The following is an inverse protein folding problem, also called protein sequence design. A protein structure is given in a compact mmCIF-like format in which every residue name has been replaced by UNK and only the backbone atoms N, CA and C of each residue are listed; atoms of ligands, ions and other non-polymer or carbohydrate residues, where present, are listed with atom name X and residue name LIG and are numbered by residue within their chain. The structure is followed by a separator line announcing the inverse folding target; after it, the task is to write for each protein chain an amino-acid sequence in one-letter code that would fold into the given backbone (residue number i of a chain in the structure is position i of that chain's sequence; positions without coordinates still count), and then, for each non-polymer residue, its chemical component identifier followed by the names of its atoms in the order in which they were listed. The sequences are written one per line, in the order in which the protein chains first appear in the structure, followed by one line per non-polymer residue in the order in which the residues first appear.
data_IF_232678926037
#
_entry.id   IF_232678926037
#
_cell.length_a   1.000
_cell.length_b   1.000
_cell.length_c   1.000
_cell.angle_alpha   90.00
_cell.angle_beta   90.00
_cell.angle_gamma   90.00
#
_symmetry.space_group_name_H-M   'P 1'
#
loop_
_entity.id
_entity.type
_entity.pdbx_description
1 polymer ?
#
# COMPACT_ATOMS: atom_id res chain seq x y z
N UNK A 1 23.15 -36.82 -30.73
CA UNK A 1 22.92 -35.49 -31.65
C UNK A 1 21.85 -35.13 -31.34
N UNK A 2 20.63 -35.95 -31.51
CA UNK A 2 18.88 -35.54 -31.25
C UNK A 2 19.04 -35.31 -29.56
N UNK A 3 19.19 -35.94 -28.71
CA UNK A 3 19.12 -35.58 -27.59
C UNK A 3 19.78 -34.73 -26.71
N UNK A 4 20.73 -34.25 -27.72
CA UNK A 4 21.39 -32.70 -27.13
C UNK A 4 20.72 -31.55 -27.04
N UNK A 5 20.07 -31.42 -28.73
CA UNK A 5 19.33 -30.56 -29.56
C UNK A 5 17.66 -30.52 -28.78
N UNK A 6 17.05 -31.73 -28.39
CA UNK A 6 15.92 -31.64 -27.63
C UNK A 6 16.01 -31.20 -26.31
N UNK A 7 17.40 -31.46 -25.68
CA UNK A 7 18.00 -30.69 -23.87
C UNK A 7 18.20 -28.94 -24.87
N UNK A 8 18.58 -28.83 -25.48
CA UNK A 8 18.86 -27.38 -25.83
C UNK A 8 17.86 -26.44 -25.91
N UNK A 9 16.59 -27.75 -26.79
CA UNK A 9 14.86 -26.95 -27.24
C UNK A 9 14.44 -26.57 -25.62
N UNK A 10 14.62 -27.64 -24.66
CA UNK A 10 13.79 -27.48 -23.48
C UNK A 10 14.73 -26.21 -22.92
N UNK A 11 15.55 -26.41 -22.63
CA UNK A 11 16.37 -25.09 -22.17
C UNK A 11 16.18 -23.31 -22.60
N UNK A 12 15.63 -23.49 -23.69
CA UNK A 12 15.23 -22.26 -24.38
C UNK A 12 13.72 -21.99 -24.37
N UNK A 13 13.01 -22.91 -23.85
CA UNK A 13 11.31 -22.76 -23.36
C UNK A 13 11.23 -22.50 -22.32
N UNK A 14 12.25 -22.38 -21.20
CA UNK A 14 11.78 -21.54 -19.85
C UNK A 14 13.12 -20.33 -19.33
N UNK A 15 13.55 -19.72 -20.61
CA UNK A 15 14.71 -18.81 -20.37
C UNK A 15 13.44 -17.61 -19.84
N UNK A 16 13.03 -17.11 -18.62
CA UNK A 16 12.57 -15.81 -18.48
C UNK A 16 13.43 -15.06 -18.31
N UNK A 17 13.78 -13.76 -19.49
CA UNK A 17 14.68 -13.06 -19.61
C UNK A 17 15.04 -12.17 -18.53
N UNK A 18 14.12 -11.17 -17.66
CA UNK A 18 14.03 -10.93 -16.23
C UNK A 18 14.54 -11.67 -15.38
N UNK A 19 15.00 -12.65 -15.21
CA UNK A 19 15.17 -13.49 -14.35
C UNK A 19 16.71 -13.94 -14.07
N UNK A 20 17.35 -12.97 -14.62
CA UNK A 20 19.12 -13.11 -14.21
C UNK A 20 19.36 -13.48 -12.91
N UNK A 21 20.91 -13.71 -12.74
CA UNK A 21 21.19 -13.77 -11.70
C UNK A 21 21.38 -12.94 -10.58
N UNK A 22 21.02 -11.44 -10.54
CA UNK A 22 20.91 -10.70 -9.55
C UNK A 22 19.30 -10.58 -9.10
N UNK A 23 18.53 -10.56 -10.02
CA UNK A 23 17.03 -10.93 -10.07
C UNK A 23 17.28 -12.29 -8.76
N UNK A 24 17.41 -13.65 -9.41
CA UNK A 24 17.57 -14.43 -7.98
C UNK A 24 17.58 -14.26 -7.00
N UNK A 25 19.00 -13.90 -6.95
CA UNK A 25 19.62 -13.35 -5.62
C UNK A 25 19.06 -12.87 -4.81
N UNK A 26 18.30 -11.39 -5.48
CA UNK A 26 17.57 -10.75 -4.66
C UNK A 26 16.71 -11.25 -4.26
N UNK A 27 15.67 -12.21 -5.16
CA UNK A 27 14.33 -13.07 -4.55
C UNK A 27 14.79 -14.19 -3.58
N UNK A 28 15.83 -14.85 -3.71
CA UNK A 28 16.31 -15.82 -2.55
C UNK A 28 16.77 -15.22 -1.30
N UNK A 29 17.24 -14.05 -1.47
CA UNK A 29 17.34 -13.60 0.29
C UNK A 29 16.66 -13.11 0.94
N UNK A 30 15.19 -12.76 0.57
CA UNK A 30 14.43 -12.06 1.19
C UNK A 30 12.72 -12.49 1.19
N UNK A 31 12.42 -13.35 0.28
CA UNK A 31 11.30 -13.58 -0.44
C UNK A 31 10.70 -14.78 -0.51
N UNK A 32 11.86 -15.92 -0.58
CA UNK A 32 11.63 -17.34 -1.43
C UNK A 32 11.48 -17.91 0.63
N UNK A 33 11.31 -19.01 0.63
CA UNK A 33 11.72 -20.44 1.50
C UNK A 33 13.34 -20.73 0.59
N UNK A 34 14.41 -21.65 1.48
CA UNK A 34 15.33 -21.74 1.30
C UNK A 34 15.57 -22.61 -0.35
N UNK A 35 14.27 -23.42 0.01
CA UNK A 35 14.49 -24.87 -1.40
C UNK A 35 13.81 -24.66 -2.38
N UNK A 36 12.85 -22.97 -2.72
CA UNK A 36 12.26 -22.89 -3.83
C UNK A 36 12.82 -22.29 -4.77
N UNK A 37 13.06 -22.58 -6.28
CA UNK A 37 13.60 -21.50 -7.30
C UNK A 37 12.27 -20.85 -7.54
N UNK A 38 12.40 -19.33 -8.18
CA UNK A 38 11.72 -18.18 -8.27
C UNK A 38 10.47 -18.78 -9.50
N UNK A 39 11.09 -19.98 -10.46
CA UNK A 39 10.07 -20.24 -11.06
C UNK A 39 8.98 -21.21 -10.37
N UNK A 40 9.03 -21.70 -9.36
CA UNK A 40 8.39 -23.10 -8.83
C UNK A 40 7.80 -21.68 -7.88
N UNK A 41 7.95 -20.40 -7.47
CA UNK A 41 7.15 -19.73 -6.70
C UNK A 41 6.14 -18.88 -7.54
N UNK A 42 6.62 -18.40 -8.74
CA UNK A 42 5.52 -17.87 -9.86
C UNK A 42 4.56 -19.19 -10.44
N UNK A 43 4.89 -20.18 -10.20
CA UNK A 43 3.50 -21.67 -10.31
C UNK A 43 3.23 -21.60 -9.28
N UNK A 44 3.74 -22.16 -7.84
CA UNK A 44 2.66 -21.56 -7.02
C UNK A 44 1.64 -20.55 -6.30
N UNK A 45 1.94 -19.36 -7.18
CA UNK A 45 1.41 -18.54 -6.88
C UNK A 45 0.29 -18.53 -8.01
N UNK A 46 0.67 -18.72 -9.14
CA UNK A 46 -0.73 -18.90 -10.35
C UNK A 46 -1.52 -19.88 -9.76
N UNK A 47 -1.00 -20.69 -9.66
CA UNK A 47 -1.71 -22.21 -9.05
C UNK A 47 -2.94 -22.14 -8.04
N UNK A 48 -2.31 -21.37 -6.74
CA UNK A 48 -3.17 -20.63 -5.63
C UNK A 48 -4.01 -19.58 -6.03
N UNK A 49 -3.67 -18.98 -7.05
CA UNK A 49 -4.66 -17.90 -7.59
C UNK A 49 -5.96 -18.35 -8.14
N UNK A 50 -5.50 -19.52 -9.22
CA UNK A 50 -6.83 -20.53 -10.29
C UNK A 50 -7.53 -21.39 -9.26
N UNK A 51 -6.43 -21.56 -8.39
CA UNK A 51 -8.00 -21.85 -7.13
C UNK A 51 -9.20 -21.04 -6.34
N UNK A 52 -8.38 -20.25 -6.29
CA UNK A 52 -9.06 -19.15 -5.09
C UNK A 52 -9.78 -18.85 -6.15
N UNK A 53 -10.28 -18.30 -7.44
CA UNK A 53 -10.70 -18.16 -8.44
C UNK A 53 -11.40 -18.94 -9.28
N UNK A 54 -11.21 -20.47 -8.83
CA UNK A 54 -11.91 -21.35 -9.31
C UNK A 54 -11.97 -21.00 -11.30
N UNK A 55 -11.22 -21.08 -11.52
CA UNK A 55 -10.63 -20.26 -12.81
C UNK A 55 -9.74 -21.25 -13.61
N UNK A 56 -10.10 -21.89 -14.50
CA UNK A 56 -9.19 -23.48 -15.35
C UNK A 56 -8.46 -22.68 -16.10
N UNK A 57 -6.91 -22.74 -15.75
CA UNK A 57 -6.18 -22.34 -16.83
C UNK A 57 -5.73 -20.84 -16.98
N UNK A 58 -6.19 -20.17 -15.37
CA UNK A 58 -6.02 -18.84 -15.23
C UNK A 58 -4.14 -19.26 -14.94
N UNK A 59 -3.85 -20.14 -14.37
CA UNK A 59 -2.55 -20.37 -13.53
C UNK A 59 -1.44 -20.11 -14.86
N UNK A 60 -1.87 -20.86 -15.86
CA UNK A 60 -1.15 -20.81 -17.25
C UNK A 60 -0.97 -19.91 -17.82
N UNK A 61 -1.96 -18.91 -18.49
CA UNK A 61 -2.21 -17.51 -18.45
C UNK A 61 -1.13 -16.57 -17.97
N UNK A 62 -1.36 -16.47 -16.02
CA UNK A 62 -0.57 -15.67 -15.75
C UNK A 62 0.76 -16.04 -15.33
N UNK A 63 0.99 -16.86 -15.51
CA UNK A 63 2.38 -17.58 -15.59
C UNK A 63 3.24 -16.63 -16.82
N UNK A 64 2.42 -17.19 -18.05
CA UNK A 64 2.97 -16.65 -19.36
C UNK A 64 3.34 -15.05 -19.54
N UNK A 65 2.19 -14.46 -18.65
CA UNK A 65 2.46 -12.78 -18.59
C UNK A 65 3.92 -12.61 -17.29
N UNK A 66 3.84 -13.37 -16.51
CA UNK A 66 5.19 -13.03 -15.80
C UNK A 66 6.17 -13.55 -16.12
N UNK A 67 6.67 -14.37 -17.23
CA UNK A 67 7.19 -15.27 -17.87
C UNK A 67 7.72 -13.85 -18.87
N UNK A 68 6.83 -13.24 -19.21
CA UNK A 68 7.29 -12.16 -20.23
C UNK A 68 7.76 -10.76 -19.72
N UNK A 69 7.66 -10.89 -18.72
CA UNK A 69 8.16 -9.60 -17.91
C UNK A 69 6.63 -8.69 -17.34
N UNK A 70 5.98 -8.82 -18.00
CA UNK A 70 4.32 -7.80 -17.67
C UNK A 70 4.33 -7.81 -16.89
N UNK A 71 4.68 -8.43 -15.57
CA UNK A 71 4.15 -7.91 -14.36
C UNK A 71 5.05 -7.88 -13.39
N UNK A 72 4.94 -7.24 -12.22
CA UNK A 72 5.72 -6.94 -11.15
C UNK A 72 4.70 -7.10 -10.05
N UNK A 73 4.97 -8.25 -9.23
CA UNK A 73 4.50 -8.35 -7.48
C UNK A 73 5.18 -8.15 -6.64
N UNK A 74 4.49 -7.33 -5.48
CA UNK A 74 4.81 -6.75 -4.40
C UNK A 74 5.37 -7.66 -3.76
N UNK A 75 6.63 -7.08 -2.83
CA UNK A 75 6.98 -8.40 -1.81
C UNK A 75 6.13 -9.49 -1.08
N UNK A 76 4.78 -8.80 -0.43
CA UNK A 76 4.09 -9.65 1.11
C UNK A 76 3.20 -10.59 -0.32
N UNK A 77 3.37 -10.60 -1.52
CA UNK A 77 2.98 -11.59 -2.23
C UNK A 77 3.83 -12.86 -2.42
N UNK A 78 5.09 -12.46 -3.00
CA UNK A 78 6.05 -13.36 -3.06
C UNK A 78 6.41 -13.94 -1.88
N UNK A 79 6.30 -13.27 -0.61
CA UNK A 79 6.52 -14.06 0.69
C UNK A 79 5.64 -14.85 1.28
N UNK A 80 4.11 -14.64 1.13
CA UNK A 80 3.18 -14.78 1.51
C UNK A 80 1.60 -15.50 1.09
N UNK A 81 1.35 -15.13 0.00
CA UNK A 81 0.37 -15.59 -0.98
C UNK A 81 0.49 -17.23 -1.24
N UNK A 82 -0.95 -17.63 -0.76
CA UNK A 82 -1.00 -19.06 -0.80
C UNK A 82 0.04 -19.95 -0.06
N UNK A 83 0.74 -19.32 0.71
CA UNK A 83 1.67 -19.90 1.84
C UNK A 83 0.73 -19.87 3.37
N UNK A 84 1.29 -20.87 4.28
CA UNK A 84 0.13 -20.80 5.81
C UNK A 84 1.19 -19.57 6.81
N UNK A 85 1.72 -19.18 6.35
CA UNK A 85 2.47 -17.80 6.87
C UNK A 85 2.65 -16.40 6.34
N UNK A 86 2.17 -15.28 7.21
CA UNK A 86 2.11 -14.06 7.04
C UNK A 86 0.80 -13.44 5.85
N UNK A 87 0.86 -12.40 5.70
CA UNK A 87 -0.54 -11.77 5.29
C UNK A 87 0.00 -11.37 3.73
N UNK A 88 -0.67 -11.97 2.80
CA UNK A 88 -0.24 -11.03 1.01
C UNK A 88 -0.35 -9.50 1.07
N UNK A 89 -0.89 -8.49 2.16
CA UNK A 89 -1.22 -6.96 1.53
C UNK A 89 -0.01 -6.55 1.85
N UNK A 90 -0.01 -5.44 1.26
CA UNK A 90 1.40 -4.38 1.22
C UNK A 90 0.95 -3.53 2.01
N UNK A 91 -0.09 -2.79 2.59
CA UNK A 91 -0.41 -1.51 2.88
C UNK A 91 -1.49 -1.33 3.81
N UNK A 92 -1.38 -0.65 5.43
CA UNK A 92 -2.37 -0.68 6.41
C UNK A 92 -2.24 0.87 6.68
N UNK A 93 -3.62 1.00 6.51
CA UNK A 93 -3.72 3.12 7.47
C UNK A 93 -4.61 2.79 8.45
N UNK A 94 -5.04 2.89 9.64
CA UNK A 94 -5.84 3.16 11.13
C UNK A 94 -6.50 4.72 11.01
N UNK A 95 -7.82 4.49 11.83
CA UNK A 95 -8.03 5.73 12.12
C UNK A 95 -7.75 5.78 13.78
N UNK A 96 -6.68 7.08 14.08
CA UNK A 96 -7.11 6.95 15.74
C UNK A 96 -8.05 7.74 16.49
N UNK A 97 -8.57 7.16 17.33
CA UNK A 97 -9.60 8.58 18.35
C UNK A 97 -9.58 8.49 19.31
N UNK A 98 -10.52 9.75 19.88
CA UNK A 98 -9.66 10.54 21.08
C UNK A 98 -9.97 10.03 22.07
N UNK A 99 -9.66 8.90 22.84
CA UNK A 99 -9.42 8.34 24.00
C UNK A 99 -8.64 7.20 24.05
N UNK A 100 -8.63 6.67 24.87
CA UNK A 100 -7.19 5.66 25.88
C UNK A 100 -7.28 4.35 25.02
N UNK A 101 -8.83 4.41 24.83
CA UNK A 101 -8.98 2.66 24.75
C UNK A 101 -8.96 3.01 22.92
N UNK A 102 -9.54 3.58 22.17
CA UNK A 102 -8.72 3.74 20.67
C UNK A 102 -7.45 4.09 20.44
N UNK A 103 -6.96 4.55 21.22
CA UNK A 103 -5.24 4.86 21.19
C UNK A 103 -4.65 3.48 21.19
N UNK A 104 -4.50 3.25 22.23
CA UNK A 104 -4.09 1.49 22.60
C UNK A 104 -4.64 0.67 21.24
N UNK A 105 -6.02 0.41 21.26
CA UNK A 105 -6.35 -0.29 20.64
C UNK A 105 -5.58 -0.06 19.36
N UNK A 106 -5.37 0.67 18.37
CA UNK A 106 -4.93 1.82 17.31
C UNK A 106 -3.10 0.77 16.95
N UNK A 107 -2.85 1.25 18.30
CA UNK A 107 -1.18 0.87 19.01
C UNK A 107 -1.19 -0.51 18.78
N UNK A 108 -1.63 -1.75 19.18
CA UNK A 108 -1.63 -2.91 19.16
C UNK A 108 -2.14 -3.40 17.80
N UNK A 109 -3.04 -2.61 16.56
CA UNK A 109 -3.44 -3.18 15.38
C UNK A 109 -2.16 -2.94 14.36
N UNK A 110 -1.64 -2.16 14.72
CA UNK A 110 -0.24 -1.39 14.10
C UNK A 110 0.86 -2.29 14.24
N UNK A 111 0.84 -2.95 15.50
CA UNK A 111 2.15 -4.11 16.45
C UNK A 111 1.51 -5.10 15.27
N UNK A 112 0.46 -5.69 15.39
CA UNK A 112 0.19 -6.55 14.47
C UNK A 112 0.25 -6.82 13.08
N UNK A 113 0.11 -5.72 12.37
CA UNK A 113 0.31 -5.36 11.12
C UNK A 113 1.77 -5.40 10.82
N UNK A 114 2.69 -4.74 11.37
CA UNK A 114 3.53 -4.35 11.25
C UNK A 114 4.51 -5.94 11.95
N UNK A 115 4.11 -6.56 12.47
CA UNK A 115 4.65 -8.29 12.85
C UNK A 115 3.91 -9.24 11.24
N UNK A 116 2.82 -8.75 10.58
CA UNK A 116 2.94 -9.54 9.44
C UNK A 116 3.66 -8.85 8.19
N UNK A 117 3.99 -8.18 8.36
CA UNK A 117 5.34 -7.44 7.58
C UNK A 117 4.32 -6.40 6.35
N UNK A 118 3.45 -5.70 6.57
CA UNK A 118 2.78 -4.47 6.05
C UNK A 118 3.70 -3.11 6.35
N UNK A 119 3.51 -2.26 5.59
CA UNK A 119 3.98 -1.01 6.16
C UNK A 119 2.38 -0.03 6.45
N UNK A 120 3.01 0.63 7.80
CA UNK A 120 1.75 1.02 8.18
C UNK A 120 1.71 2.70 8.63
N UNK A 121 0.09 3.00 9.05
CA UNK A 121 0.42 4.52 8.70
C UNK A 121 -0.98 4.72 9.71
N UNK A 122 -1.49 5.84 10.31
CA UNK A 122 -2.82 6.33 10.76
C UNK A 122 -2.69 7.83 10.78
N UNK A 123 -4.15 8.23 10.70
CA UNK A 123 -4.50 9.88 11.14
C UNK A 123 -4.65 10.06 12.95
N UNK A 124 -4.14 11.37 12.91
CA UNK A 124 -4.13 11.63 14.17
C UNK A 124 -4.95 12.87 14.06
N UNK A 125 -5.39 13.34 12.97
CA UNK A 125 -5.87 14.80 13.36
C UNK A 125 -7.56 14.56 13.97
N UNK A 126 -8.13 13.90 14.42
CA UNK A 126 -9.34 14.14 15.76
C UNK A 126 -8.26 13.62 16.80
N UNK A 127 -7.05 13.95 17.40
CA UNK A 127 -7.08 13.70 18.66
C UNK A 127 -6.68 15.47 19.34
N UNK A 128 -7.07 15.50 19.94
CA UNK A 128 -7.33 16.52 20.97
C UNK A 128 -5.77 16.98 21.42
N UNK A 129 -5.84 18.47 21.13
CA UNK A 129 -3.97 18.96 20.81
C UNK A 129 -3.23 18.91 22.64
N UNK A 130 -2.28 19.24 22.61
CA UNK A 130 -1.48 19.56 23.38
C UNK A 130 -2.23 20.59 24.61
N UNK A 131 -2.76 19.88 26.07
CA UNK A 131 -3.85 21.36 26.88
C UNK A 131 -4.71 21.23 26.65
N UNK A 132 -5.53 20.81 25.95
CA UNK A 132 -6.93 20.27 25.98
C UNK A 132 -7.40 19.83 27.61
N UNK A 133 -8.49 20.42 27.75
CA UNK A 133 -8.94 19.88 29.07
C UNK A 133 -9.09 17.62 29.04
N UNK A 134 -8.65 17.17 30.24
CA UNK A 134 -9.14 15.78 30.30
C UNK A 134 -10.09 15.57 31.39
N UNK A 135 -10.99 14.60 31.04
CA UNK A 135 -11.91 14.54 32.12
C UNK A 135 -11.33 14.18 33.39
N UNK A 136 -12.12 14.83 34.97
CA UNK A 136 -11.82 14.35 36.05
C UNK A 136 -10.24 14.88 36.59
N UNK A 137 -9.80 16.67 36.17
CA UNK A 137 -8.44 16.68 36.19
C UNK A 137 -7.24 16.63 35.71
N UNK A 138 -6.92 17.59 34.40
CA UNK A 138 -5.32 16.90 33.65
C UNK A 138 -5.74 17.59 32.44
N UNK A 139 -4.73 17.34 31.54
CA UNK A 139 -4.28 18.32 30.37
C UNK A 139 -3.69 17.44 29.16
N UNK A 140 -4.44 17.28 28.36
CA UNK A 140 -3.82 16.34 26.99
C UNK A 140 -2.56 16.46 26.96
N UNK A 141 -1.85 15.15 26.65
CA UNK A 141 0.09 15.18 26.09
C UNK A 141 0.05 15.72 24.72
N UNK A 142 -1.11 16.22 23.76
CA UNK A 142 -1.37 16.24 22.37
C UNK A 142 -0.77 15.33 21.36
N UNK A 143 -1.20 15.24 19.97
CA UNK A 143 -1.40 14.59 19.24
C UNK A 143 -0.13 13.70 18.85
N UNK A 144 1.39 14.80 18.80
CA UNK A 144 2.41 14.02 18.70
C UNK A 144 3.09 13.71 19.54
N UNK A 145 2.81 13.95 20.76
CA UNK A 145 3.20 12.95 22.14
C UNK A 145 2.53 11.48 21.73
N UNK A 146 1.40 11.27 21.50
CA UNK A 146 0.95 9.78 21.12
C UNK A 146 1.41 9.17 20.33
N UNK A 147 2.27 9.77 19.32
CA UNK A 147 2.62 9.20 18.11
C UNK A 147 4.37 8.74 18.67
N UNK A 148 4.86 8.92 19.45
CA UNK A 148 6.19 8.22 20.32
C UNK A 148 5.52 6.82 20.45
N UNK A 149 4.30 6.86 20.81
CA UNK A 149 3.86 4.96 20.97
C UNK A 149 4.08 4.12 19.85
N UNK A 150 3.72 4.96 18.74
CA UNK A 150 3.72 4.31 17.57
C UNK A 150 5.28 3.84 16.93
N UNK A 151 5.87 5.58 17.04
CA UNK A 151 7.30 5.32 16.74
C UNK A 151 8.49 4.35 17.57
N UNK A 152 8.18 4.53 18.93
CA UNK A 152 9.02 2.90 20.08
C UNK A 152 8.07 1.34 19.40
N UNK A 153 7.22 1.59 19.01
CA UNK A 153 6.61 0.29 18.69
C UNK A 153 7.44 -0.58 17.31
N UNK A 154 7.14 0.30 16.18
CA UNK A 154 8.04 0.07 15.13
C UNK A 154 9.36 -0.22 15.04
N UNK A 155 10.00 0.38 15.66
CA UNK A 155 10.87 -0.18 15.69
C UNK A 155 11.45 -1.06 16.98
N UNK A 156 10.95 -1.72 18.15
CA UNK A 156 10.56 -2.61 18.60
C UNK A 156 10.54 -4.04 17.27
N UNK A 157 8.53 -3.86 17.21
CA UNK A 157 8.31 -4.86 16.22
C UNK A 157 9.04 -5.32 15.08
N UNK A 158 9.86 -6.02 15.22
CA UNK A 158 10.68 -6.56 13.40
C UNK A 158 9.49 -7.44 12.76
N UNK A 159 9.62 -7.46 11.09
CA UNK A 159 9.59 -8.58 10.60
C UNK A 159 10.51 -9.41 10.13
N UNK A 160 10.81 -10.48 11.00
CA UNK A 160 11.53 -11.59 11.28
C UNK A 160 13.00 -11.00 11.30
N UNK A 161 14.54 -11.18 10.57
CA UNK A 161 15.59 -10.95 11.11
C UNK A 161 15.83 -9.84 10.33
N UNK A 162 15.21 -9.26 9.32
CA UNK A 162 15.85 -8.52 8.59
C UNK A 162 15.11 -7.24 8.54
N UNK A 163 13.69 -7.02 8.10
CA UNK A 163 12.88 -5.50 8.09
C UNK A 163 12.20 -5.14 9.44
N UNK A 164 12.82 -3.95 9.64
CA UNK A 164 11.94 -3.48 11.10
C UNK A 164 10.93 -2.48 10.43
N UNK A 165 9.58 -2.57 11.11
CA UNK A 165 8.71 -2.17 10.91
C UNK A 165 8.09 -0.45 10.38
N UNK A 166 7.66 0.24 9.40
CA UNK A 166 7.93 1.34 8.96
C UNK A 166 6.68 1.71 9.19
N UNK A 167 6.13 3.42 9.62
CA UNK A 167 4.75 4.06 9.95
C UNK A 167 5.00 5.48 9.66
N UNK A 168 3.90 5.87 8.99
CA UNK A 168 3.28 7.25 8.47
C UNK A 168 2.39 7.89 9.15
N UNK A 169 2.54 8.80 9.93
CA UNK A 169 1.75 9.45 10.23
C UNK A 169 1.00 11.09 9.86
N UNK A 170 -0.54 11.29 9.78
CA UNK A 170 -1.13 12.43 9.17
C UNK A 170 -1.55 12.85 10.06
N UNK A 171 -1.37 14.67 9.82
CA UNK A 171 -1.82 15.33 10.82
C UNK A 171 -2.36 16.38 9.62
N UNK A 172 -3.62 17.00 10.11
CA UNK A 172 -3.94 18.46 9.24
C UNK A 172 -2.97 19.42 9.55
N UNK A 173 -3.02 20.21 8.30
CA UNK A 173 -2.07 21.84 8.61
C UNK A 173 -2.61 21.85 9.42
N UNK A 174 -3.62 22.44 9.72
CA UNK A 174 -4.57 23.35 10.52
C UNK A 174 -4.55 23.00 12.32
N UNK A 175 -4.34 21.93 12.48
CA UNK A 175 -3.86 21.34 13.72
C UNK A 175 -3.16 21.94 14.66
N UNK A 176 -3.47 22.32 16.15
CA UNK A 176 -2.78 23.13 17.13
C UNK A 176 -1.82 22.23 17.19
N UNK A 177 -1.29 21.27 17.00
CA UNK A 177 0.02 20.61 17.21
C UNK A 177 1.39 20.59 15.88
N UNK A 178 0.52 21.23 14.95
CA UNK A 178 1.00 21.27 13.19
C UNK A 178 2.74 21.94 13.85
N UNK A 179 3.03 22.69 14.68
CA UNK A 179 4.27 23.36 14.93
C UNK A 179 5.27 22.08 15.71
N UNK A 180 5.20 21.33 16.39
CA UNK A 180 5.68 20.20 17.32
C UNK A 180 5.73 18.76 16.34
N UNK A 181 4.53 18.65 15.64
CA UNK A 181 4.44 17.62 14.35
C UNK A 181 5.55 18.51 13.08
N UNK A 182 5.80 19.11 12.71
CA UNK A 182 6.82 19.50 11.41
C UNK A 182 7.95 19.32 12.22
N UNK A 183 8.42 19.58 13.49
CA UNK A 183 9.92 18.96 14.03
C UNK A 183 10.46 17.59 14.22
N UNK A 184 9.15 16.69 13.86
CA UNK A 184 9.81 15.30 13.62
C UNK A 184 11.00 15.06 12.80
N UNK A 185 11.64 14.39 13.80
CA UNK A 185 13.07 13.79 12.61
C UNK A 185 13.93 15.18 13.06
N UNK A 186 14.21 15.95 13.55
CA UNK A 186 15.04 17.37 13.59
C UNK A 186 15.91 16.94 14.89
N UNK A 187 17.17 17.49 15.23
CA UNK A 187 18.17 16.84 16.27
C UNK A 187 17.38 17.30 17.38
N UNK A 188 17.48 16.22 18.56
CA UNK A 188 16.82 16.47 19.85
C UNK A 188 15.37 15.79 19.74
N UNK A 189 15.06 15.65 18.64
CA UNK A 189 13.23 15.39 18.73
C UNK A 189 13.26 13.68 19.47
N UNK A 190 12.21 13.46 20.11
CA UNK A 190 11.91 12.02 20.50
C UNK A 190 11.37 11.05 19.38
N UNK A 191 10.99 11.54 18.52
CA UNK A 191 10.42 10.81 17.46
C UNK A 191 11.30 10.88 16.39
N UNK A 192 11.76 9.92 15.87
CA UNK A 192 13.06 9.45 14.68
C UNK A 192 12.83 8.48 13.66
N UNK A 193 11.82 7.84 13.57
CA UNK A 193 12.47 6.44 13.12
C UNK A 193 11.03 6.58 12.06
N UNK A 194 9.89 7.06 12.24
CA UNK A 194 8.76 7.66 11.42
C UNK A 194 8.54 8.45 9.81
N UNK A 195 8.02 7.93 9.19
CA UNK A 195 7.60 9.01 8.44
C UNK A 195 6.30 9.94 8.75
N UNK A 196 6.30 10.82 7.96
CA UNK A 196 4.86 12.25 8.13
C UNK A 196 4.27 12.52 7.00
N UNK A 197 3.04 12.69 7.17
CA UNK A 197 2.31 13.50 6.08
C UNK A 197 1.50 14.70 6.56
N UNK A 198 1.69 15.93 5.83
CA UNK A 198 0.32 16.96 6.27
C UNK A 198 -0.92 16.77 5.38
N UNK A 199 -2.00 16.75 6.11
CA UNK A 199 -2.58 17.05 5.01
C UNK A 199 -3.40 18.37 4.86
N UNK A 200 -4.00 18.80 3.71
CA UNK A 200 -4.09 20.50 3.45
C UNK A 200 -5.78 20.38 2.76
N UNK A 201 -6.54 21.70 3.08
CA UNK A 201 -7.21 21.92 2.80
C UNK A 201 -6.72 23.16 1.73
N UNK A 202 -8.05 23.13 0.62
CA UNK A 202 -8.31 24.23 -0.49
C UNK A 202 -7.98 25.55 0.41
N UNK A 203 -9.11 25.75 1.09
CA UNK A 203 -9.49 27.03 1.74
C UNK A 203 -8.09 27.54 2.51
N UNK A 204 -7.44 26.51 3.56
CA UNK A 204 -6.54 26.74 3.85
C UNK A 204 -5.01 27.33 2.95
N UNK A 205 -5.14 26.59 1.95
CA UNK A 205 -3.87 26.89 0.95
C UNK A 205 -4.37 28.18 0.23
N UNK A 206 -5.70 28.93 0.21
CA UNK A 206 -6.12 29.69 -0.57
C UNK A 206 -5.79 30.92 0.13
N UNK A 207 -6.22 30.95 1.42
CA UNK A 207 -5.77 32.03 2.72
C UNK A 207 -4.19 32.14 2.87
N UNK A 208 -3.54 31.07 2.79
CA UNK A 208 -1.99 30.97 2.95
C UNK A 208 -1.62 32.11 1.15
N UNK A 209 -2.16 31.71 0.14
CA UNK A 209 -1.44 32.61 -0.88
C UNK A 209 -2.19 33.85 -1.39
N UNK A 210 -3.26 34.07 -0.31
CA UNK A 210 -4.05 35.48 -0.11
C UNK A 210 -3.30 36.53 0.77
N UNK A 211 -2.90 35.67 1.63
CA UNK A 211 -0.87 36.49 2.76
C UNK A 211 -1.53 36.38 4.31
N UNK A 212 -2.26 35.87 4.74
CA UNK A 212 -2.24 35.09 6.08
C UNK A 212 -0.61 34.79 6.55
N UNK A 213 -0.06 35.50 7.41
CA UNK A 213 0.88 35.90 7.66
C UNK A 213 1.65 34.73 8.39
N UNK A 214 0.36 33.94 9.37
CA UNK A 214 0.48 32.91 10.10
C UNK A 214 0.69 31.72 9.27
N UNK A 215 -0.35 31.53 8.61
CA UNK A 215 -0.72 30.19 7.33
C UNK A 215 0.97 29.90 6.58
N UNK A 216 1.35 31.31 6.28
CA UNK A 216 2.89 31.09 5.32
C UNK A 216 4.15 31.21 6.15
N UNK A 217 3.92 31.39 7.67
CA UNK A 217 4.86 30.93 8.07
C UNK A 217 5.32 29.50 8.39
N UNK A 218 3.78 28.82 8.75
CA UNK A 218 3.50 27.53 8.64
C UNK A 218 4.01 27.03 7.63
N UNK A 219 3.68 27.22 6.37
CA UNK A 219 4.06 26.82 5.09
C UNK A 219 5.55 27.02 4.68
N UNK A 220 6.00 28.06 4.97
CA UNK A 220 7.89 28.26 4.88
C UNK A 220 8.09 26.75 6.08
N UNK A 221 7.46 26.62 7.00
CA UNK A 221 8.52 25.25 7.84
C UNK A 221 8.15 24.16 7.02
N UNK A 222 6.98 24.25 6.96
CA UNK A 222 6.69 23.07 5.68
C UNK A 222 7.71 22.51 4.67
N UNK A 223 7.68 23.91 3.70
CA UNK A 223 8.80 23.66 2.95
C UNK A 223 10.12 23.26 3.25
N UNK A 224 10.83 24.30 4.04
CA UNK A 224 12.17 23.63 5.08
C UNK A 224 12.43 22.60 5.79
N UNK A 225 11.39 21.86 6.36
CA UNK A 225 11.53 20.70 6.66
C UNK A 225 11.52 19.45 5.41
N UNK A 226 11.03 19.64 4.46
CA UNK A 226 10.97 18.94 2.87
C UNK A 226 12.40 19.28 2.56
N UNK A 227 12.50 20.06 2.74
CA UNK A 227 14.18 20.45 2.02
C UNK A 227 15.59 20.05 2.56
N UNK A 228 14.92 19.60 4.27
CA UNK A 228 16.19 19.31 5.46
C UNK A 228 16.42 18.00 4.75
N UNK A 229 14.87 17.50 5.29
CA UNK A 229 14.50 15.71 5.16
C UNK A 229 13.37 14.89 4.48
N UNK A 230 13.30 15.61 3.42
CA UNK A 230 12.16 15.27 2.55
C UNK A 230 10.75 15.09 3.08
N UNK A 231 10.36 14.96 4.22
CA UNK A 231 9.44 15.21 5.04
C UNK A 231 8.69 16.58 5.35
N UNK A 232 7.51 16.33 5.80
CA UNK A 232 6.23 15.96 5.35
C UNK A 232 5.82 15.26 4.13
N UNK A 233 5.32 14.27 3.46
CA UNK A 233 4.24 14.07 2.20
C UNK A 233 3.18 15.21 2.69
N UNK A 234 2.59 15.48 1.41
CA UNK A 234 1.74 16.67 1.09
C UNK A 234 0.67 15.88 1.00
N UNK A 235 -0.93 15.75 1.40
CA UNK A 235 -2.10 15.43 0.99
C UNK A 235 -2.87 16.50 0.37
N UNK A 236 -3.57 16.47 -0.66
CA UNK A 236 -4.90 17.85 -1.08
C UNK A 236 -5.91 17.24 -0.55
N UNK A 237 -6.34 17.62 0.62
CA UNK A 237 -7.83 16.54 1.35
C UNK A 237 -8.20 17.09 0.29
N UNK A 238 -8.99 17.95 0.06
CA UNK A 238 -10.44 18.42 -0.67
C UNK A 238 -9.96 18.01 -2.38
N UNK A 239 -9.14 17.90 -2.72
CA UNK A 239 -9.01 17.08 -4.22
C UNK A 239 -9.03 15.74 -3.94
N UNK A 240 -8.71 14.82 -2.88
CA UNK A 240 -8.62 13.89 -2.91
C UNK A 240 -10.24 13.52 -2.67
N UNK A 241 -10.94 13.79 -1.72
CA UNK A 241 -12.39 13.64 -1.26
C UNK A 241 -13.20 14.25 -2.56
N UNK A 242 -12.80 15.45 -3.11
CA UNK A 242 -13.71 15.56 -4.45
C UNK A 242 -13.74 14.79 -5.63
N UNK A 243 -12.11 13.75 -5.89
CA UNK A 243 -12.05 13.13 -7.23
C UNK A 243 -12.47 12.01 -6.47
N UNK A 244 -12.64 11.16 -5.40
CA UNK A 244 -12.82 9.59 -5.09
C UNK A 244 -14.14 9.09 -5.85
N UNK A 245 -14.00 8.11 -5.52
CA UNK A 245 -15.46 6.94 -6.15
C UNK A 245 -17.15 7.52 -5.35
N UNK A 246 -18.03 7.35 -6.35
CA UNK A 246 -19.24 7.88 -5.86
C UNK A 246 -19.93 7.12 -4.78
N UNK A 247 -19.38 5.86 -4.72
CA UNK A 247 -19.50 5.32 -3.34
C UNK A 247 -19.15 5.51 -2.16
N UNK A 248 -18.19 6.40 -2.03
CA UNK A 248 -17.54 6.81 -0.97
C UNK A 248 -18.49 8.61 -0.81
N UNK A 249 -18.76 9.30 -1.83
CA UNK A 249 -19.12 10.53 -1.67
C UNK A 249 -20.98 9.83 -1.26
N UNK A 250 -21.35 8.97 -2.06
CA UNK A 250 -22.91 8.81 -1.40
C UNK A 250 -22.90 8.16 0.05
N UNK A 251 -21.98 7.69 0.62
CA UNK A 251 -22.09 7.05 1.84
C UNK A 251 -21.23 8.15 2.68
N UNK A 252 -21.03 9.31 2.19
CA UNK A 252 -20.58 10.10 3.24
C UNK A 252 -18.81 9.55 3.86
N UNK A 253 -18.12 8.89 3.59
CA UNK A 253 -16.94 7.88 3.76
C UNK A 253 -15.68 9.30 3.32
N UNK A 254 -14.92 9.61 4.37
CA UNK A 254 -14.16 10.81 4.30
C UNK A 254 -12.88 9.51 4.18
N UNK A 255 -11.91 10.44 3.39
CA UNK A 255 -10.21 9.56 3.46
C UNK A 255 -9.84 11.18 4.12
N UNK A 256 -9.39 10.59 5.34
CA UNK A 256 -8.51 11.48 6.25
C UNK A 256 -7.19 11.72 5.92
N UNK A 257 -6.47 10.34 5.57
CA UNK A 257 -4.91 10.28 5.19
C UNK A 257 -5.28 9.34 4.16
N UNK A 258 -3.70 9.08 3.69
CA UNK A 258 -3.07 8.37 3.05
C UNK A 258 -1.85 7.22 3.48
N UNK A 259 -1.34 6.51 2.61
CA UNK A 259 -0.74 5.13 3.42
C UNK A 259 1.21 5.76 3.38
N UNK A 260 1.60 4.33 3.74
CA UNK A 260 3.16 4.94 4.11
C UNK A 260 3.58 5.42 3.14
N UNK A 261 3.54 5.52 1.26
CA UNK A 261 3.78 5.57 0.35
C UNK A 261 3.07 6.75 0.07
N UNK A 262 1.90 7.25 0.53
CA UNK A 262 1.17 8.64 -0.32
C UNK A 262 0.27 8.42 -1.53
N UNK A 263 0.51 6.73 -2.27
CA UNK A 263 -0.22 6.66 -2.77
C UNK A 263 -1.50 5.85 -3.36
N UNK A 264 -2.25 5.71 -1.88
CA UNK A 264 -3.56 5.17 -1.13
C UNK A 264 -4.79 6.05 -1.13
N UNK A 265 -5.58 6.19 -1.05
CA UNK A 265 -6.48 7.17 -0.81
C UNK A 265 -7.91 6.47 -0.45
N UNK A 266 -8.49 6.05 0.43
CA UNK A 266 -9.14 5.15 0.75
C UNK A 266 -9.74 5.57 2.72
N UNK A 267 -10.68 5.11 2.91
CA UNK A 267 -11.58 6.10 4.37
C UNK A 267 -11.03 4.73 5.41
N UNK A 268 -10.54 5.61 6.54
CA UNK A 268 -10.83 5.04 7.96
C UNK A 268 -12.18 5.37 8.86
N UNK A 269 -12.16 4.68 9.75
CA UNK A 269 -13.06 5.50 10.90
C UNK A 269 -12.99 4.25 11.95
N UNK A 270 -13.67 4.30 13.04
CA UNK A 270 -13.88 3.23 14.21
C UNK A 270 -13.87 1.69 13.79
N UNK A 271 -14.69 1.10 12.81
CA UNK A 271 -14.75 -0.09 12.26
C UNK A 271 -14.17 -0.38 11.43
N UNK A 272 -13.08 0.47 10.57
CA UNK A 272 -12.31 0.81 8.83
C UNK A 272 -11.13 0.57 9.77
N UNK A 273 -10.06 0.28 8.98
CA UNK A 273 -8.16 0.49 8.91
C UNK A 273 -8.12 0.28 7.41
N UNK A 274 -7.90 0.48 6.80
CA UNK A 274 -7.94 0.63 5.39
C UNK A 274 -6.96 -0.59 5.33
N UNK A 275 -7.21 -1.41 3.89
CA UNK A 275 -5.91 -2.52 3.39
C UNK A 275 -5.91 -2.29 2.01
N UNK A 276 -4.55 -2.86 1.29
CA UNK A 276 -4.45 -2.58 0.09
C UNK A 276 -3.36 -3.29 -0.40
N UNK A 277 -3.52 -4.68 -1.43
CA UNK A 277 -3.02 -5.21 -2.48
C UNK A 277 -2.06 -4.15 -3.58
N UNK A 278 -0.65 -4.67 -3.94
CA UNK A 278 -0.33 -4.16 -5.02
C UNK A 278 -0.10 -4.70 -5.83
N UNK A 279 0.38 -4.73 -7.29
CA UNK A 279 1.09 -4.88 -8.37
C UNK A 279 0.98 -3.65 -9.36
N UNK A 280 2.41 -4.24 -10.05
CA UNK A 280 2.51 -3.05 -11.39
C UNK A 280 2.50 -3.76 -12.47
N UNK A 281 2.18 -3.56 -13.56
CA UNK A 281 1.82 -3.02 -15.57
C UNK A 281 3.18 -2.59 -15.20
N UNK A 282 4.42 -3.60 -16.52
CA UNK A 282 5.40 -3.32 -16.36
C UNK A 282 5.28 -2.57 -18.03
N UNK A 283 5.58 -1.27 -18.10
CA UNK A 283 4.89 -0.14 -19.16
C UNK A 283 6.22 -0.55 -20.21
N UNK A 284 7.68 -1.06 -19.68
CA UNK A 284 8.20 -0.93 -21.03
C UNK A 284 7.97 -2.09 -22.33
N UNK A 285 6.77 -2.61 -21.79
CA UNK A 285 6.18 -3.62 -22.90
C UNK A 285 5.09 -3.31 -23.06
N UNK A 286 4.62 -1.83 -23.22
CA UNK A 286 3.19 -1.64 -22.92
C UNK A 286 3.03 -1.98 -24.50
N UNK A 287 3.18 -2.25 -25.85
CA UNK A 287 3.23 -2.33 -26.84
C UNK A 287 2.92 -3.97 -27.39
N UNK A 288 3.44 -4.71 -26.30
CA UNK A 288 3.03 -5.97 -26.61
C UNK A 288 1.72 -6.43 -25.78
N UNK A 289 1.27 -5.70 -24.42
CA UNK A 289 0.37 -6.27 -23.81
C UNK A 289 -0.27 -5.08 -24.01
N UNK A 290 -0.78 -4.68 -24.53
CA UNK A 290 -2.04 -3.41 -24.83
C UNK A 290 -2.95 -4.00 -25.56
N UNK A 291 -2.77 -4.64 -26.08
CA UNK A 291 -3.96 -5.50 -27.24
C UNK A 291 -3.98 -6.99 -26.68
N UNK A 292 -3.66 -7.16 -25.18
CA UNK A 292 -4.27 -8.62 -24.38
C UNK A 292 -5.11 -8.24 -23.44
N UNK A 293 -5.64 -9.26 -22.81
CA UNK A 293 -6.21 -9.41 -21.36
C UNK A 293 -5.33 -9.34 -20.14
N UNK A 294 -3.96 -8.92 -20.05
CA UNK A 294 -2.60 -8.62 -18.99
C UNK A 294 -3.63 -7.99 -17.83
N UNK A 295 -3.65 -6.89 -18.13
CA UNK A 295 -4.80 -5.79 -16.89
C UNK A 295 -5.78 -6.51 -16.27
N UNK A 296 -6.25 -7.31 -17.41
CA UNK A 296 -7.82 -7.68 -16.63
C UNK A 296 -7.18 -9.26 -15.87
N UNK A 297 -6.35 -9.53 -16.33
CA UNK A 297 -5.56 -11.11 -15.60
C UNK A 297 -4.99 -10.41 -14.08
N UNK A 298 -4.41 -9.31 -14.49
CA UNK A 298 -3.85 -8.75 -13.17
C UNK A 298 -4.77 -8.23 -12.30
N UNK A 299 -6.11 -7.82 -12.11
CA UNK A 299 -7.39 -7.46 -11.80
C UNK A 299 -8.09 -9.05 -10.77
N UNK A 300 -7.52 -9.81 -11.87
CA UNK A 300 -8.56 -11.16 -11.31
C UNK A 300 -7.73 -11.48 -10.07
N UNK A 301 -6.48 -11.57 -10.34
CA UNK A 301 -5.36 -12.00 -9.54
C UNK A 301 -4.59 -11.50 -8.29
N UNK A 302 -5.15 -9.88 -8.54
CA UNK A 302 -5.19 -8.74 -7.24
C UNK A 302 -6.53 -9.37 -6.21
N UNK A 303 -7.87 -9.67 -7.07
CA UNK A 303 -8.83 -9.42 -6.10
C UNK A 303 -8.88 -10.89 -5.59
N UNK A 304 -8.06 -12.43 -6.19
CA UNK A 304 -7.43 -13.74 -5.37
C UNK A 304 -6.71 -13.81 -4.06
N UNK A 305 -5.85 -12.32 -4.71
CA UNK A 305 -5.00 -11.80 -3.05
C UNK A 305 -5.91 -11.05 -1.90
N UNK A 306 -6.31 -10.53 -2.30
CA UNK A 306 -7.40 -10.13 -0.94
C UNK A 306 -8.63 -10.96 -0.80
N UNK A 307 -9.20 -12.28 -1.33
CA UNK A 307 -9.70 -13.26 -0.65
C UNK A 307 -8.40 -13.76 0.42
N UNK A 308 -7.42 -14.37 -0.37
CA UNK A 308 -6.60 -14.87 0.24
C UNK A 308 -6.61 -14.41 1.77
N UNK A 309 -6.27 -12.88 1.52
CA UNK A 309 -5.95 -12.37 3.03
C UNK A 309 -7.38 -12.22 4.07
N UNK A 310 -8.57 -12.29 3.82
CA UNK A 310 -10.07 -12.41 4.09
C UNK A 310 -9.67 -13.59 5.10
N UNK A 311 -9.40 -14.84 3.83
CA UNK A 311 -9.66 -16.41 4.76
C UNK A 311 -8.89 -16.67 5.36
N UNK A 312 -7.23 -15.64 5.56
CA UNK A 312 -6.47 -15.90 6.48
C UNK A 312 -6.66 -14.97 7.81
N UNK A 313 -7.77 -14.35 7.84
CA UNK A 313 -8.28 -13.78 9.08
C UNK A 313 -9.40 -14.11 9.01
N UNK A 314 -10.23 -14.96 9.07
CA UNK A 314 -11.03 -15.87 9.33
C UNK A 314 -10.55 -17.14 9.96
N UNK A 315 -9.57 -17.72 9.40
CA UNK A 315 -8.65 -18.95 10.01
C UNK A 315 -8.08 -18.63 11.62
N UNK A 316 -7.46 -17.02 12.15
CA UNK A 316 -7.54 -16.46 13.06
C UNK A 316 -8.59 -16.23 14.03
N UNK A 317 -10.26 -15.77 13.41
CA UNK A 317 -10.92 -15.88 14.31
C UNK A 317 -11.47 -16.85 14.38
N UNK A 318 -11.91 -17.91 13.79
CA UNK A 318 -12.45 -18.83 13.98
C UNK A 318 -11.40 -20.02 14.97
N UNK A 319 -10.74 -19.99 14.96
CA UNK A 319 -9.08 -21.14 15.40
C UNK A 319 -9.73 -21.34 16.94
N UNK A 320 -9.53 -22.31 17.11
CA UNK A 320 -9.54 -23.30 18.64
C UNK A 320 -8.55 -22.01 19.85
N UNK A 321 -7.32 -21.73 19.13
CA UNK A 321 -6.13 -20.76 19.72
C UNK A 321 -6.56 -19.69 20.17
N UNK A 322 -6.74 -19.58 21.32
CA UNK A 322 -6.99 -18.08 21.92
C UNK A 322 -5.93 -17.09 21.69
N UNK A 323 -4.51 -17.40 21.21
CA UNK A 323 -4.03 -16.27 21.05
C UNK A 323 -3.72 -15.71 19.82
N UNK A 324 -4.65 -16.63 18.08
CA UNK A 324 -4.83 -16.31 17.30
C UNK A 324 -5.79 -15.61 17.03
N UNK A 325 -7.22 -15.80 17.79
CA UNK A 325 -8.64 -15.10 17.88
C UNK A 325 -7.78 -13.38 18.85
N UNK A 326 -6.72 -13.57 19.93
CA UNK A 326 -6.40 -12.27 19.89
C UNK A 326 -5.71 -11.83 19.11
N UNK A 327 -4.70 -11.95 18.17
CA UNK A 327 -4.52 -11.41 16.95
C UNK A 327 -5.80 -10.97 15.71
N UNK A 328 -6.69 -12.24 15.87
CA UNK A 328 -7.77 -11.29 15.19
C UNK A 328 -8.50 -10.10 15.36
N UNK A 329 -8.34 -10.02 16.69
CA UNK A 329 -9.02 -8.89 17.27
C UNK A 329 -8.73 -7.04 17.10
N UNK A 330 -7.30 -7.48 16.86
CA UNK A 330 -6.08 -6.39 16.49
C UNK A 330 -6.11 -6.33 15.51
N UNK A 331 -6.73 -7.28 13.94
CA UNK A 331 -6.59 -7.18 12.79
C UNK A 331 -8.26 -6.90 12.21
N UNK A 332 -9.69 -6.97 12.97
CA UNK A 332 -11.04 -7.06 12.54
C UNK A 332 -11.33 -5.78 12.03
N UNK A 333 -10.53 -4.56 12.44
CA UNK A 333 -11.08 -3.45 11.38
C UNK A 333 -10.35 -3.49 9.98
N UNK A 334 -9.16 -3.77 10.12
CA UNK A 334 -8.70 -4.62 8.77
C UNK A 334 -9.24 -5.20 7.92
N UNK A 335 -9.99 -6.81 8.34
CA UNK A 335 -10.80 -7.36 8.30
C UNK A 335 -11.99 -7.25 7.54
N UNK A 336 -12.74 -6.07 8.24
CA UNK A 336 -14.14 -5.38 8.11
C UNK A 336 -14.06 -5.05 6.79
N UNK A 337 -12.90 -3.96 6.40
CA UNK A 337 -12.46 -2.75 5.46
C UNK A 337 -12.20 -4.11 4.05
N UNK A 338 -11.66 -4.87 4.60
CA UNK A 338 -11.37 -5.91 3.26
C UNK A 338 -12.72 -6.23 2.33
N UNK A 339 -13.37 -6.94 3.44
CA UNK A 339 -14.19 -7.51 2.95
C UNK A 339 -15.63 -6.41 2.16
N UNK A 340 -15.95 -5.61 2.92
CA UNK A 340 -16.91 -3.97 2.66
C UNK A 340 -16.51 -3.62 1.49
N UNK A 341 -14.98 -3.37 1.27
CA UNK A 341 -14.53 -2.25 -0.08
C UNK A 341 -13.57 -3.43 -1.09
N UNK A 342 -12.58 -4.41 -0.74
CA UNK A 342 -12.22 -4.88 -1.76
C UNK A 342 -11.41 -4.58 -2.40
N UNK A 343 -10.84 -3.54 -2.01
CA UNK A 343 -10.27 -2.19 -2.85
C UNK A 343 -8.33 -2.74 -3.03
N UNK A 344 -7.84 -3.19 -4.78
CA UNK A 344 -6.90 -3.22 -5.17
C UNK A 344 -6.58 -1.70 -5.94
N UNK A 345 -4.77 -2.66 -5.43
CA UNK A 345 -4.12 -1.38 -6.08
C UNK A 345 -3.23 -1.93 -7.22
N UNK A 346 -3.39 -1.58 -8.45
CA UNK A 346 -3.08 -1.79 -9.58
C UNK A 346 -2.36 -0.63 -10.27
N UNK A 347 -0.89 -0.78 -10.48
CA UNK A 347 -0.15 0.49 -10.79
C UNK A 347 0.39 -0.21 -11.73
N UNK A 348 1.94 0.95 -12.10
CA UNK A 348 2.49 0.56 -12.88
C UNK A 348 4.29 0.40 -12.76
N UNK A 349 5.36 0.29 -13.18
CA UNK A 349 6.58 0.38 -13.28
C UNK A 349 6.97 0.57 -14.74
N UNK A 350 8.28 1.31 -14.75
CA UNK A 350 8.88 1.31 -16.10
C UNK A 350 8.47 2.14 -17.32
N UNK A 351 7.77 3.52 -16.77
CA UNK A 351 7.54 4.46 -17.38
C UNK A 351 8.60 5.45 -18.41
N UNK A 352 9.79 5.62 -17.67
CA UNK A 352 10.54 6.24 -18.38
C UNK A 352 11.64 5.21 -19.06
N UNK A 353 11.38 4.21 -18.84
CA UNK A 353 11.71 2.72 -19.80
C UNK A 353 11.36 2.85 -21.00
N UNK A 354 10.38 2.55 -20.95
CA UNK A 354 9.09 2.81 -22.19
C UNK A 354 9.47 4.41 -23.06
N UNK A 355 9.58 5.77 -22.28
CA UNK A 355 10.21 6.84 -23.14
C UNK A 355 11.39 6.37 -23.96
N UNK A 356 12.18 6.09 -23.15
CA UNK A 356 13.54 5.96 -23.72
C UNK A 356 13.91 4.65 -24.59
N UNK A 357 12.75 3.73 -24.40
CA UNK A 357 12.69 2.74 -25.85
C UNK A 357 12.25 3.03 -26.75
N UNK A 358 11.53 4.30 -27.12
CA UNK A 358 11.09 5.11 -27.85
C UNK A 358 11.52 6.13 -28.54
N UNK A 359 12.52 6.33 -27.89
CA UNK A 359 13.11 8.14 -28.09
C UNK A 359 12.54 9.52 -27.56
N UNK A 360 11.32 9.11 -26.16
CA UNK A 360 10.83 10.27 -26.15
C UNK A 360 11.28 11.28 -24.82
N UNK A 361 11.13 12.69 -25.13
CA UNK A 361 11.90 13.17 -24.28
C UNK A 361 10.69 13.30 -23.08
N UNK A 362 10.80 13.32 -21.82
CA UNK A 362 9.75 12.80 -20.70
C UNK A 362 9.04 14.33 -20.46
N UNK A 363 9.68 15.60 -20.47
CA UNK A 363 8.84 16.56 -20.64
C UNK A 363 8.23 17.39 -21.62
N UNK A 364 8.15 16.30 -22.95
CA UNK A 364 7.85 16.33 -24.57
C UNK A 364 6.37 16.54 -24.31
N UNK A 365 5.31 16.81 -25.55
CA UNK A 365 4.53 17.04 -25.39
C UNK A 365 3.85 15.07 -25.89
N UNK A 366 4.78 14.69 -26.74
CA UNK A 366 4.69 13.00 -27.07
C UNK A 366 4.31 12.51 -25.70
N UNK A 367 5.57 12.56 -24.66
CA UNK A 367 5.41 11.88 -23.17
C UNK A 367 3.96 11.89 -22.49
N UNK A 368 3.45 13.31 -22.81
CA UNK A 368 1.88 13.79 -22.56
C UNK A 368 0.80 12.87 -22.78
N UNK A 369 0.66 12.77 -23.89
CA UNK A 369 -0.25 11.94 -24.67
C UNK A 369 -0.03 10.53 -24.49
N UNK A 370 1.41 10.07 -24.84
CA UNK A 370 1.13 8.74 -24.15
C UNK A 370 0.89 8.32 -22.95
N UNK A 371 1.02 9.20 -22.02
CA UNK A 371 0.61 9.02 -20.60
C UNK A 371 -1.13 8.95 -20.65
N UNK A 372 -1.52 9.83 -21.32
CA UNK A 372 -2.72 9.27 -21.12
C UNK A 372 -3.51 8.73 -21.55
N UNK A 373 -3.26 8.49 -23.02
CA UNK A 373 -3.26 6.96 -23.58
C UNK A 373 -3.33 5.66 -22.45
N UNK A 374 -2.15 5.38 -22.27
CA UNK A 374 -1.89 4.03 -21.61
C UNK A 374 -2.58 4.42 -19.81
N UNK A 375 -2.89 5.16 -19.17
CA UNK A 375 -3.66 5.09 -18.02
C UNK A 375 -5.37 4.93 -18.17
N UNK A 376 -5.58 5.72 -19.72
CA UNK A 376 -6.31 5.55 -19.61
C UNK A 376 -7.06 4.23 -20.38
N UNK A 377 -6.21 3.20 -20.86
CA UNK A 377 -6.57 2.25 -21.69
C UNK A 377 -6.22 0.89 -19.88
N UNK A 378 -5.41 1.12 -18.83
CA UNK A 378 -5.23 0.29 -17.90
C UNK A 378 -6.52 0.41 -17.11
N UNK A 379 -7.43 1.83 -16.94
CA UNK A 379 -8.35 2.32 -15.99
C UNK A 379 -9.74 1.27 -16.97
N UNK A 380 -9.71 1.39 -18.06
CA UNK A 380 -10.90 0.98 -19.05
C UNK A 380 -11.23 -0.45 -18.96
N UNK A 381 -9.18 -1.13 -18.64
CA UNK A 381 -9.41 -2.96 -18.55
C UNK A 381 -9.68 -3.20 -17.01
N UNK A 382 -9.10 -2.42 -16.34
CA UNK A 382 -9.20 -2.37 -14.69
C UNK A 382 -10.70 -2.72 -14.52
N UNK A 383 -11.64 -1.40 -14.85
CA UNK A 383 -12.80 -1.20 -14.28
C UNK A 383 -13.80 -2.61 -14.95
N UNK A 384 -13.21 -2.88 -16.53
CA UNK A 384 -14.44 -4.07 -17.58
C UNK A 384 -14.11 -5.58 -16.02
N UNK A 385 -12.70 -5.30 -15.82
CA UNK A 385 -12.54 -6.59 -15.24
C UNK A 385 -12.96 -6.54 -13.56
N UNK A 386 -13.44 -5.76 -13.25
CA UNK A 386 -13.86 -5.68 -12.07
C UNK A 386 -15.42 -5.49 -12.00
N UNK A 387 -15.95 -4.97 -12.66
CA UNK A 387 -17.24 -5.62 -12.89
C UNK A 387 -17.43 -6.67 -13.46
N UNK A 388 -16.98 -7.63 -14.51
CA UNK A 388 -17.06 -9.16 -14.47
C UNK A 388 -17.23 -9.97 -13.46
N UNK A 389 -16.07 -9.87 -12.58
CA UNK A 389 -15.61 -10.03 -10.91
C UNK A 389 -17.24 -10.07 -10.45
N UNK A 390 -17.58 -8.75 -10.37
CA UNK A 390 -18.47 -8.70 -9.38
C UNK A 390 -20.61 -9.21 -10.51
N UNK A 391 -19.77 -9.70 -11.11
CA UNK A 391 -21.18 -10.74 -11.86
C UNK A 391 -20.66 -12.57 -11.36
N UNK A 392 -19.49 -12.48 -11.26
CA UNK A 392 -18.95 -14.05 -10.64
C UNK A 392 -18.80 -14.54 -9.85
N UNK A 393 -18.72 -13.55 -8.97
CA UNK A 393 -18.95 -13.51 -7.61
C UNK A 393 -19.75 -12.88 -6.67
#
# INVERSE_FOLDING_TARGET
MSIEMDKATREKKNNIEWLNDYSRAFLARGYLSKEITVEERIRQIAEHAETLLRKKGFADKFYNYMSKGYYSLASPIWSNFGLSKGLPISCFSSYVGDDMGQILFTQAEVGMMSKYGGGTSAYFGDLRPRGAPIKDNGYSSGAVHFMQLFDKLVNVVSQGAIRRGNFAAYLPIEHPDIDEFLNIGTEGNPIQGITYGVTVKDEWLQEMIDGDSKKRAIWAKVLETRSQIGYPYIMFYDTVNRETVDVYKDKGLIIKSSNLCSEILLPTNEQWSFVCDLSSMNLLYYDEWKDTDAVETLVYFLDAVMNDFIIKLEELRDSGDSRKKQSFLFMERAYNFAKDNRALGLGVLGWHSLLQSKMIPIESKDAAKLNVQIFKLIKEKAYNASANLAKEY
#
